data_IF_839192795723
#
_entry.id   IF_839192795723
#
_cell.length_a   1.000
_cell.length_b   1.000
_cell.length_c   1.000
_cell.angle_alpha   90.00
_cell.angle_beta   90.00
_cell.angle_gamma   90.00
#
_symmetry.space_group_name_H-M   'P 1'
#
loop_
_entity.id
_entity.type
_entity.pdbx_description
1 polymer ?
#
# COMPACT_ATOMS: atom_id res chain seq x y z
N UNK A 1 -17.15 4.74 0.99
CA UNK A 1 -16.04 5.50 0.46
C UNK A 1 -15.01 5.01 -0.73
N UNK A 2 -14.63 5.89 -1.70
CA UNK A 2 -13.94 5.66 -2.61
C UNK A 2 -12.92 5.20 -2.61
N UNK A 3 -12.29 3.82 -3.05
CA UNK A 3 -11.47 3.25 -3.28
C UNK A 3 -10.40 4.16 -3.52
N UNK A 4 -9.32 3.85 -2.65
CA UNK A 4 -8.11 4.63 -2.83
C UNK A 4 -7.94 4.11 -4.85
N UNK A 5 -6.92 4.59 -5.66
CA UNK A 5 -6.46 4.61 -6.96
C UNK A 5 -5.33 3.52 -7.17
N UNK A 6 -5.31 2.40 -7.98
CA UNK A 6 -4.27 1.66 -8.74
C UNK A 6 -3.36 1.99 -8.22
N UNK A 7 -2.99 3.64 -8.92
CA UNK A 7 -1.67 4.10 -9.09
C UNK A 7 -1.01 4.55 -8.11
N UNK A 8 -1.98 4.84 -6.42
CA UNK A 8 -1.12 5.25 -5.31
C UNK A 8 -1.12 3.87 -4.79
N UNK A 9 -1.61 2.83 -4.96
CA UNK A 9 -1.46 1.22 -4.28
C UNK A 9 0.01 0.94 -4.75
N UNK A 10 0.52 1.04 -6.20
CA UNK A 10 1.32 0.70 -7.50
C UNK A 10 2.57 1.54 -6.38
N UNK A 11 2.47 3.00 -6.40
CA UNK A 11 3.63 3.71 -5.96
C UNK A 11 4.56 3.56 -4.86
N UNK A 12 3.11 3.28 -3.53
CA UNK A 12 3.50 2.17 -2.11
C UNK A 12 3.94 1.23 -2.22
N UNK A 13 3.74 -0.09 -3.30
CA UNK A 13 4.54 -1.14 -2.72
C UNK A 13 6.03 -1.02 -3.73
N UNK A 14 6.00 -0.65 -4.47
CA UNK A 14 7.03 -0.17 -5.41
C UNK A 14 8.12 0.65 -4.58
N UNK A 15 7.76 1.97 -3.72
CA UNK A 15 8.43 2.07 -2.63
C UNK A 15 9.32 1.03 -1.63
N UNK A 16 8.18 0.28 -1.06
CA UNK A 16 8.36 -0.55 0.10
C UNK A 16 9.23 -1.64 -0.84
N UNK A 17 9.33 -2.33 -1.90
CA UNK A 17 10.18 -3.57 -2.36
C UNK A 17 11.84 -2.67 -2.55
N UNK A 18 11.82 -1.11 -3.29
CA UNK A 18 13.20 -0.86 -3.58
C UNK A 18 13.64 -0.41 -2.14
N UNK A 19 12.73 0.29 -1.59
CA UNK A 19 13.48 1.22 -0.06
C UNK A 19 13.39 -0.18 1.21
N UNK A 20 14.38 0.18 2.28
CA UNK A 20 14.25 -0.63 3.35
C UNK A 20 13.12 0.51 4.62
N UNK A 21 12.06 0.69 4.11
CA UNK A 21 11.19 1.68 4.82
C UNK A 21 10.43 1.06 5.90
N UNK A 22 10.18 1.64 7.11
CA UNK A 22 9.03 1.11 7.97
C UNK A 22 7.50 1.49 7.41
N UNK A 23 6.77 0.70 7.80
CA UNK A 23 5.10 0.63 6.95
C UNK A 23 4.48 1.76 7.95
N UNK A 24 4.74 2.48 8.93
CA UNK A 24 4.23 3.87 9.52
C UNK A 24 4.96 4.96 8.59
N UNK A 25 6.39 4.49 8.67
CA UNK A 25 6.84 6.03 7.38
C UNK A 25 6.42 5.53 6.20
N UNK A 26 6.09 4.75 5.47
CA UNK A 26 4.99 4.65 4.02
C UNK A 26 3.60 5.31 4.03
N UNK A 27 3.31 5.47 5.36
CA UNK A 27 1.84 6.38 5.69
C UNK A 27 1.94 7.59 5.86
N UNK A 28 2.79 7.90 6.28
CA UNK A 28 3.63 9.32 6.71
C UNK A 28 3.42 10.23 5.27
N UNK A 29 4.27 9.26 4.03
CA UNK A 29 4.91 9.60 3.14
C UNK A 29 3.77 10.11 1.88
N UNK A 30 2.71 8.88 2.12
CA UNK A 30 1.59 8.98 1.16
C UNK A 30 0.40 9.95 2.16
N UNK A 31 1.15 10.18 2.79
CA UNK A 31 -0.72 10.73 3.83
C UNK A 31 -1.80 9.99 4.08
N UNK A 32 -1.62 8.27 3.86
CA UNK A 32 -2.34 7.48 4.41
C UNK A 32 -2.93 7.04 5.41
N UNK A 33 -4.19 6.48 6.02
CA UNK A 33 -3.96 5.85 7.14
C UNK A 33 -3.04 4.56 6.83
N UNK A 34 -2.20 4.30 8.43
CA UNK A 34 -1.23 3.30 8.80
C UNK A 34 -2.18 1.51 8.34
N UNK A 35 -3.35 1.57 8.55
CA UNK A 35 -4.57 0.73 8.64
C UNK A 35 -4.68 0.07 6.58
N UNK A 36 -4.81 1.30 6.10
CA UNK A 36 -4.39 1.41 4.71
C UNK A 36 -3.18 0.60 4.44
N UNK A 37 -2.15 1.01 4.65
CA UNK A 37 -0.64 -0.07 4.07
C UNK A 37 -0.41 -1.45 4.36
N UNK A 38 -1.45 -1.27 6.06
CA UNK A 38 -1.07 -2.74 6.45
C UNK A 38 -1.51 -3.59 5.62
N UNK A 39 -3.44 -3.17 5.42
CA UNK A 39 -3.95 -4.02 4.46
C UNK A 39 -2.98 -4.11 3.55
N UNK A 40 -3.07 -2.91 2.22
CA UNK A 40 -2.45 -3.36 1.42
C UNK A 40 -1.41 -4.10 1.37
N UNK A 41 -0.58 -4.02 2.23
CA UNK A 41 0.52 -4.77 2.06
C UNK A 41 0.31 -6.44 2.50
N UNK A 42 -0.18 -6.51 3.16
CA UNK A 42 -0.67 -7.50 3.36
C UNK A 42 -1.70 -8.28 1.96
N UNK A 43 -2.53 -8.11 1.96
CA UNK A 43 -2.82 -8.57 0.18
C UNK A 43 -1.61 -8.54 -0.86
N UNK A 44 -1.09 -7.53 -0.86
CA UNK A 44 -0.05 -8.02 -1.64
C UNK A 44 0.57 -9.05 -1.21
N UNK A 45 1.02 -9.27 -0.07
CA UNK A 45 2.04 -10.92 0.38
C UNK A 45 1.54 -11.88 -0.31
N UNK A 46 0.10 -12.03 0.17
CA UNK A 46 -0.63 -13.06 0.00
C UNK A 46 -1.47 -13.43 -1.41
N UNK A 47 -1.65 -12.41 -2.29
CA UNK A 47 -1.65 -12.56 -3.86
C UNK A 47 -1.38 -12.42 -4.84
N UNK A 48 -0.09 -10.84 -4.61
CA UNK A 48 0.49 -10.70 -5.25
C UNK A 48 -0.64 -9.43 -6.35
N UNK A 49 -1.71 -9.60 -5.97
CA UNK A 49 -2.54 -8.69 -6.39
C UNK A 49 -2.76 -7.17 -6.24
N UNK A 50 -3.05 -5.76 -6.72
CA UNK A 50 -2.86 -4.91 -6.42
C UNK A 50 -4.08 -4.00 -6.17
N UNK A 51 -5.05 -5.46 -6.98
CA UNK A 51 -6.42 -4.58 -7.33
C UNK A 51 -7.36 -3.98 -6.08
N UNK A 52 -8.17 -3.42 -5.88
CA UNK A 52 -9.36 -3.30 -4.80
C UNK A 52 -9.82 -5.01 -5.30
N UNK A 53 -10.20 -6.09 -4.24
CA UNK A 53 -11.19 -6.93 -4.41
C UNK A 53 -12.70 -6.53 -4.85
N UNK A 54 -13.16 -6.96 -5.80
CA UNK A 54 -14.71 -6.02 -6.38
C UNK A 54 -15.81 -6.88 -4.91
#
# INVERSE_FOLDING_TARGET
MKSYSLDLRQKVIEIYENEPILQRQLAKRFRVAPSFVTKLLRQYRETAQLAPKP
#
